data_IF_406175214288
#
_entry.id   IF_406175214288
#
_cell.length_a   1.000
_cell.length_b   1.000
_cell.length_c   1.000
_cell.angle_alpha   90.00
_cell.angle_beta   90.00
_cell.angle_gamma   90.00
#
_symmetry.space_group_name_H-M   'P 1'
#
loop_
_entity.id
_entity.type
_entity.pdbx_description
1 polymer ?
#
# COMPACT_ATOMS: atom_id res chain seq x y z
N UNK A 1 -5.85 18.85 12.42
CA UNK A 1 -5.40 17.83 11.88
C UNK A 1 -4.89 16.53 12.90
N UNK A 2 -4.76 15.15 12.47
CA UNK A 2 -4.74 14.36 13.34
C UNK A 2 -3.36 13.31 12.99
N UNK A 3 -3.28 12.31 13.81
CA UNK A 3 -1.86 11.48 13.36
C UNK A 3 -2.08 10.25 14.48
N UNK A 4 -2.02 8.87 13.67
CA UNK A 4 -1.67 7.61 14.18
C UNK A 4 -0.26 6.67 13.74
N UNK A 5 0.26 6.38 14.71
CA UNK A 5 0.93 5.39 14.45
C UNK A 5 0.78 4.26 15.18
N UNK A 6 1.15 3.12 14.44
CA UNK A 6 0.81 1.55 15.38
C UNK A 6 1.44 0.84 14.36
N UNK A 7 1.94 -0.39 15.22
CA UNK A 7 2.07 -1.60 14.07
C UNK A 7 1.23 -2.92 14.25
N UNK A 8 1.56 -4.20 13.65
CA UNK A 8 1.44 -5.35 13.83
C UNK A 8 2.73 -5.91 13.96
N UNK A 9 3.03 -7.10 15.17
CA UNK A 9 3.84 -8.36 14.58
C UNK A 9 3.02 -9.84 14.30
N UNK A 10 3.57 -10.42 13.56
CA UNK A 10 3.23 -11.67 13.35
C UNK A 10 4.78 -12.36 14.07
N UNK A 11 4.38 -13.60 14.76
CA UNK A 11 5.19 -14.00 15.82
C UNK A 11 5.16 -15.33 15.28
N UNK A 12 6.68 -16.08 15.14
CA UNK A 12 6.24 -17.71 15.10
C UNK A 12 7.54 -18.21 16.57
N UNK A 13 6.72 -18.69 17.58
CA UNK A 13 7.17 -18.92 18.73
C UNK A 13 6.88 -17.17 19.16
N UNK A 14 8.21 -17.34 20.15
CA UNK A 14 8.21 -15.87 21.02
C UNK A 14 9.36 -15.05 19.55
N UNK A 15 9.40 -15.37 18.09
CA UNK A 15 10.37 -14.55 17.57
C UNK A 15 9.43 -14.23 16.78
N UNK A 16 9.28 -12.84 16.78
CA UNK A 16 8.66 -11.62 15.29
C UNK A 16 9.19 -11.79 14.10
N UNK A 17 8.66 -12.84 13.60
CA UNK A 17 9.08 -12.67 12.20
C UNK A 17 8.57 -11.50 10.69
N UNK A 18 7.74 -11.22 11.35
CA UNK A 18 6.57 -9.69 10.10
C UNK A 18 6.51 -8.62 11.13
N UNK A 19 6.86 -7.09 11.29
CA UNK A 19 6.47 -6.37 11.42
C UNK A 19 6.05 -5.55 10.00
N UNK A 20 4.62 -4.95 10.62
CA UNK A 20 3.89 -4.07 9.56
C UNK A 20 3.39 -2.86 10.08
N UNK A 21 4.12 -1.13 10.19
CA UNK A 21 3.64 -0.46 10.38
C UNK A 21 3.04 0.56 9.62
N UNK A 22 2.51 1.10 10.50
CA UNK A 22 1.40 2.34 9.71
C UNK A 22 1.72 3.65 10.51
N UNK A 23 2.20 4.39 9.56
CA UNK A 23 1.96 6.15 10.05
C UNK A 23 1.31 6.77 9.20
N UNK A 24 -0.24 7.34 9.68
CA UNK A 24 -1.26 7.80 9.24
C UNK A 24 -1.03 9.48 9.49
N UNK A 25 -0.93 10.42 8.96
CA UNK A 25 -1.27 11.86 8.74
C UNK A 25 -2.17 12.65 7.97
N UNK A 26 -3.05 13.41 8.86
CA UNK A 26 -4.32 14.40 8.03
C UNK A 26 -3.89 15.61 8.55
N UNK A 27 -2.94 16.22 7.71
CA UNK A 27 -2.44 17.87 8.04
C UNK A 27 -1.66 17.75 8.74
N UNK A 28 -0.68 18.55 8.66
CA UNK A 28 0.87 18.90 9.73
C UNK A 28 0.46 20.56 9.91
N UNK A 29 -0.42 20.92 10.00
CA UNK A 29 -1.19 22.38 10.91
C UNK A 29 -1.37 22.32 12.43
N UNK A 30 -0.92 22.79 13.35
CA UNK A 30 -1.96 22.86 14.51
C UNK A 30 -1.33 21.58 15.22
N UNK A 31 -0.47 20.72 14.76
CA UNK A 31 -0.17 19.26 15.89
C UNK A 31 0.82 20.03 16.93
N UNK A 32 0.90 19.69 18.20
CA UNK A 32 1.94 20.10 18.88
C UNK A 32 1.87 18.81 19.86
N UNK A 33 3.49 18.17 20.08
CA UNK A 33 4.30 18.87 19.42
C UNK A 33 3.87 18.21 17.68
N UNK A 34 4.64 19.11 16.72
CA UNK A 34 4.97 19.05 15.79
C UNK A 34 5.21 17.58 14.79
N UNK A 35 4.46 16.88 14.13
CA UNK A 35 4.59 15.92 13.24
C UNK A 35 4.92 15.78 11.58
N UNK A 36 5.72 15.29 11.08
CA UNK A 36 6.49 15.34 9.66
C UNK A 36 6.70 13.59 9.73
N UNK A 37 6.68 13.15 8.25
CA UNK A 37 7.42 12.11 7.48
C UNK A 37 8.83 12.21 7.48
N UNK A 38 9.50 13.49 8.10
CA UNK A 38 10.82 13.88 7.72
C UNK A 38 10.75 14.07 6.51
N UNK A 39 12.46 14.15 6.39
CA UNK A 39 12.74 14.24 4.43
C UNK A 39 12.89 13.52 3.68
N UNK A 40 12.35 12.32 4.02
CA UNK A 40 12.08 11.05 3.22
C UNK A 40 10.34 10.93 2.32
N UNK A 41 10.03 12.18 3.92
CA UNK A 41 8.70 11.97 3.04
C UNK A 41 7.43 10.88 3.11
N UNK A 42 6.41 11.25 2.48
CA UNK A 42 5.51 9.54 2.58
C UNK A 42 5.99 9.02 1.42
N UNK A 43 5.92 7.49 2.00
CA UNK A 43 6.60 6.30 1.16
C UNK A 43 5.77 5.23 1.80
N UNK A 44 6.07 3.90 0.68
CA UNK A 44 5.71 2.51 1.53
C UNK A 44 7.20 2.03 1.59
N UNK A 45 7.51 1.11 2.22
CA UNK A 45 8.90 0.43 2.45
C UNK A 45 8.55 -1.30 3.25
N UNK A 46 9.45 -1.69 2.39
CA UNK A 46 9.45 -3.04 2.40
C UNK A 46 10.88 -3.33 2.44
N UNK A 47 11.00 -3.94 4.11
CA UNK A 47 12.54 -4.67 3.93
C UNK A 47 12.29 -6.65 4.17
N UNK A 48 13.21 -6.64 3.81
CA UNK A 48 13.37 -8.38 3.58
C UNK A 48 14.70 -8.93 4.43
N UNK A 49 15.28 -9.30 5.17
CA UNK A 49 16.05 -9.55 6.25
C UNK A 49 16.57 -10.97 5.54
N UNK A 50 17.62 -11.29 5.11
CA UNK A 50 18.00 -13.03 4.77
C UNK A 50 19.83 -12.71 3.94
N UNK A 51 19.38 -13.54 2.84
CA UNK A 51 20.71 -13.66 1.93
C UNK A 51 20.46 -13.76 0.50
N UNK A 52 20.08 -12.43 0.19
CA UNK A 52 20.91 -11.10 0.30
C UNK A 52 19.71 -10.28 0.97
N UNK A 53 19.89 -9.43 2.23
CA UNK A 53 19.22 -8.45 2.43
C UNK A 53 18.33 -7.70 1.31
N UNK A 54 16.98 -7.36 1.21
CA UNK A 54 16.78 -6.49 0.07
C UNK A 54 15.47 -5.60 0.65
N UNK A 55 15.65 -4.30 0.55
CA UNK A 55 14.79 -3.30 0.34
C UNK A 55 13.94 -2.63 -0.73
N UNK A 56 12.62 -2.19 -0.60
CA UNK A 56 11.89 -1.70 -1.66
C UNK A 56 11.24 -0.37 -1.15
N UNK A 57 11.42 1.00 -2.25
CA UNK A 57 11.13 1.86 -1.44
C UNK A 57 9.91 1.96 -2.60
N UNK A 58 8.25 2.85 -2.44
CA UNK A 58 7.56 2.87 -2.79
C UNK A 58 7.19 4.38 -2.72
N UNK A 59 6.61 5.45 -3.71
CA UNK A 59 6.70 7.01 -3.89
C UNK A 59 5.68 7.32 -4.65
N UNK A 60 5.21 8.41 -4.95
CA UNK A 60 4.07 9.04 -5.78
C UNK A 60 2.88 9.03 -5.96
N UNK A 61 2.52 8.16 -4.80
CA UNK A 61 1.16 7.68 -4.33
C UNK A 61 0.45 8.48 -3.58
N UNK A 62 0.79 9.43 -3.23
CA UNK A 62 0.19 10.89 -2.93
C UNK A 62 0.42 12.08 -3.37
N UNK A 63 -0.82 12.48 -3.76
CA UNK A 63 -1.19 14.07 -4.12
C UNK A 63 -0.64 14.67 -3.45
N UNK A 64 -0.07 15.88 -4.04
CA UNK A 64 1.54 17.06 -3.71
C UNK A 64 0.39 18.28 -2.78
N UNK A 65 -1.06 18.01 -3.31
CA UNK A 65 -1.79 18.87 -2.37
C UNK A 65 -3.42 18.67 -2.44
N UNK A 66 -3.68 18.59 -1.15
CA UNK A 66 -5.30 18.80 -1.14
C UNK A 66 -6.22 19.25 -2.11
N UNK A 67 -5.91 20.22 -3.20
CA UNK A 67 -6.74 20.68 -4.11
C UNK A 67 -6.64 19.30 -5.06
N UNK A 68 -5.32 18.46 -5.54
CA UNK A 68 -5.03 17.97 -6.28
C UNK A 68 -6.02 16.91 -5.80
N UNK A 69 -5.33 16.08 -4.55
CA UNK A 69 -5.68 14.88 -4.24
C UNK A 69 -7.67 15.34 -4.15
N UNK A 70 -8.36 16.01 -4.09
CA UNK A 70 -9.71 16.31 -4.33
C UNK A 70 -10.32 16.21 -5.68
N UNK A 71 -9.49 16.33 -6.38
CA UNK A 71 -9.84 16.02 -8.39
C UNK A 71 -9.08 14.69 -8.48
N UNK A 72 -8.42 13.68 -8.11
CA UNK A 72 -7.57 12.63 -8.61
C UNK A 72 -6.64 12.30 -7.05
N UNK A 73 -6.80 11.05 -6.66
CA UNK A 73 -5.74 10.73 -5.42
C UNK A 73 -4.96 9.28 -6.09
N UNK A 74 -3.83 9.20 -6.43
CA UNK A 74 -3.24 8.24 -7.26
C UNK A 74 -3.13 6.95 -5.97
N UNK A 75 -3.24 7.10 -4.88
CA UNK A 75 -3.46 6.06 -4.29
C UNK A 75 -4.33 5.36 -4.34
N UNK A 76 -5.33 6.18 -3.75
CA UNK A 76 -6.82 5.92 -3.97
C UNK A 76 -7.01 4.81 -5.24
N UNK A 77 -6.58 5.48 -6.47
CA UNK A 77 -6.96 4.88 -7.93
C UNK A 77 -6.07 3.34 -7.55
N UNK A 78 -4.75 2.93 -7.02
CA UNK A 78 -3.57 2.30 -6.97
C UNK A 78 -5.05 1.35 -6.57
N UNK A 79 -5.15 1.39 -5.35
CA UNK A 79 -6.16 0.72 -4.45
C UNK A 79 -7.34 0.25 -5.56
N UNK A 80 -8.06 1.09 -6.10
CA UNK A 80 -9.26 0.55 -7.05
C UNK A 80 -8.65 -0.16 -8.23
N UNK A 81 -7.67 0.21 -8.48
CA UNK A 81 -7.13 -0.78 -9.68
C UNK A 81 -6.49 -2.02 -9.51
N UNK A 82 -6.13 -2.42 -8.10
CA UNK A 82 -6.12 -3.42 -8.08
C UNK A 82 -7.42 -4.24 -7.74
N UNK A 83 -8.37 -3.72 -7.27
CA UNK A 83 -9.74 -4.49 -7.13
C UNK A 83 -10.45 -4.83 -8.87
N UNK A 84 -10.21 -4.02 -9.35
CA UNK A 84 -10.94 -4.12 -11.20
C UNK A 84 -9.87 -5.41 -11.57
N UNK A 85 -8.71 -4.88 -11.44
CA UNK A 85 -7.74 -6.30 -11.97
C UNK A 85 -7.58 -7.57 -11.62
N UNK A 86 -8.66 -7.33 -10.65
CA UNK A 86 -8.46 -9.05 -9.76
C UNK A 86 -10.08 -9.85 -10.19
N UNK A 87 -10.71 -9.02 -10.79
CA UNK A 87 -12.15 -9.18 -11.04
C UNK A 87 -12.51 -10.30 -11.82
N UNK A 88 -11.38 -10.75 -13.36
CA UNK A 88 -11.42 -11.50 -13.96
C UNK A 88 -10.72 -13.35 -13.48
N UNK A 89 -10.11 -12.85 -12.27
CA UNK A 89 -9.51 -14.15 -11.39
C UNK A 89 -10.62 -14.40 -10.24
N UNK A 90 -11.30 -13.41 -9.94
CA UNK A 90 -11.78 -13.64 -9.10
C UNK A 90 -13.19 -14.43 -9.70
N UNK A 91 -13.87 -14.33 -10.67
CA UNK A 91 -14.89 -14.68 -11.09
C UNK A 91 -14.41 -16.30 -11.82
N UNK A 92 -13.46 -16.42 -12.43
CA UNK A 92 -12.84 -17.81 -12.35
C UNK A 92 -12.35 -18.71 -11.51
N UNK A 93 -12.63 -18.59 -10.29
CA UNK A 93 -12.27 -19.23 -9.23
C UNK A 93 -13.33 -19.86 -8.95
N UNK A 94 -12.96 -20.98 -7.69
CA UNK A 94 -14.43 -21.82 -7.29
C UNK A 94 -14.50 -20.74 -5.68
N UNK A 95 -15.70 -21.48 -5.88
CA UNK A 95 -16.59 -20.48 -5.08
C UNK A 95 -16.64 -20.97 -3.65
N UNK A 96 -16.31 -19.54 -3.10
CA UNK A 96 -15.57 -19.75 -1.49
C UNK A 96 -15.21 -18.76 -1.55
N UNK A 97 -14.53 -18.34 -0.23
CA UNK A 97 -13.30 -17.27 -0.07
C UNK A 97 -12.21 -17.65 -0.42
N UNK A 98 -11.79 -16.81 -1.38
CA UNK A 98 -9.81 -17.04 -2.08
C UNK A 98 -9.40 -15.85 -1.50
N UNK A 99 -8.43 -15.87 -1.29
CA UNK A 99 -7.23 -15.27 -0.86
C UNK A 99 -6.68 -15.28 -1.86
N UNK A 100 -5.40 -14.36 -1.67
CA UNK A 100 -4.59 -13.36 -2.58
C UNK A 100 -3.35 -14.68 -2.81
N UNK A 101 -3.02 -16.01 -2.16
CA UNK A 101 -2.07 -16.75 -2.52
C UNK A 101 -3.06 -17.80 -3.92
N UNK A 102 -4.50 -17.59 -3.76
CA UNK A 102 -5.33 -19.02 -4.23
C UNK A 102 -5.39 -18.06 -5.93
N UNK A 103 -5.25 -17.07 -6.11
CA UNK A 103 -5.30 -16.21 -7.29
C UNK A 103 -3.86 -16.50 -7.99
N UNK A 104 -3.96 -16.32 -9.45
CA UNK A 104 -2.97 -15.79 -10.43
C UNK A 104 -2.24 -14.38 -9.55
N UNK A 105 -1.06 -14.08 -9.62
CA UNK A 105 -0.73 -12.89 -9.69
C UNK A 105 -1.29 -11.64 -10.46
N UNK A 106 -2.25 -11.08 -9.59
CA UNK A 106 -2.97 -9.24 -10.37
C UNK A 106 -1.58 -8.58 -10.57
N UNK A 107 -1.88 -8.36 -12.25
CA UNK A 107 -1.40 -7.45 -12.41
C UNK A 107 -1.98 -6.07 -13.11
N UNK A 108 -1.33 -5.07 -13.82
CA UNK A 108 -2.43 -4.08 -14.34
C UNK A 108 -2.09 -4.64 -16.02
N UNK A 109 -3.31 -4.89 -16.53
CA UNK A 109 -3.32 -5.38 -17.79
C UNK A 109 -3.91 -3.69 -19.30
N UNK A 110 -3.04 -3.49 -20.06
CA UNK A 110 -3.69 -2.50 -20.88
C UNK A 110 -5.18 -2.81 -21.45
N UNK A 111 -6.27 -1.91 -21.34
CA UNK A 111 -6.85 -2.51 -22.08
C UNK A 111 -6.89 -2.98 -23.48
N UNK A 112 -7.69 -4.14 -24.40
CA UNK A 112 -7.94 -4.58 -25.21
C UNK A 112 -6.91 -3.74 -26.93
N UNK A 113 -7.79 -2.66 -26.67
CA UNK A 113 -7.35 -1.88 -27.53
C UNK A 113 -6.12 -1.15 -27.62
N UNK A 114 -5.55 -1.15 -26.58
CA UNK A 114 -4.25 -0.40 -25.70
C UNK A 114 -2.92 -1.67 -25.35
N UNK A 115 -3.42 -3.11 -25.94
CA UNK A 115 -2.54 -3.73 -25.69
C UNK A 115 -1.40 -4.07 -27.45
N UNK A 116 -0.83 -3.26 -27.58
CA UNK A 116 0.11 -3.41 -28.75
C UNK A 116 1.70 -3.32 -28.12
#
# INVERSE_FOLDING_TARGET
MARRRFHWEALVEDTVVVQIAVNWLMGSENLDPPWSFGPAGERYEIEVRGSPDTCVTIKGWQPQTVAAGLKSNPGIVATAAHCVNAIPATCAAPAGIQSFFDLPLITGRAAPGLAR
#
